data_IF_644048541001
#
_entry.id   IF_644048541001
#
_cell.length_a   1.000
_cell.length_b   1.000
_cell.length_c   1.000
_cell.angle_alpha   90.00
_cell.angle_beta   90.00
_cell.angle_gamma   90.00
#
_symmetry.space_group_name_H-M   'P 1'
#
loop_
_entity.id
_entity.type
_entity.pdbx_description
1 polymer ?
#
# COMPACT_ATOMS: atom_id res chain seq x y z
N UNK A 1 -8.52 -20.89 31.37
CA UNK A 1 -7.95 -20.06 30.14
C UNK A 1 -6.57 -20.97 30.48
N UNK A 2 -5.92 -21.77 29.50
CA UNK A 2 -4.63 -22.72 29.19
C UNK A 2 -3.37 -21.38 29.16
N UNK A 3 -2.56 -21.06 30.00
CA UNK A 3 -1.56 -20.31 29.71
C UNK A 3 -0.85 -20.46 28.62
N UNK A 4 -1.11 -21.60 27.45
CA UNK A 4 -0.20 -21.59 26.40
C UNK A 4 -0.66 -20.56 25.33
N UNK A 5 -1.68 -20.41 25.13
CA UNK A 5 -2.60 -19.88 24.59
C UNK A 5 -2.74 -18.71 24.87
N UNK A 6 -2.31 -17.82 25.78
CA UNK A 6 -2.15 -16.34 26.22
C UNK A 6 -0.58 -16.09 25.76
N UNK A 7 -0.21 -17.21 26.08
CA UNK A 7 1.77 -16.74 25.26
C UNK A 7 1.13 -16.76 23.76
N UNK A 8 1.12 -17.91 23.44
CA UNK A 8 0.89 -17.70 22.00
C UNK A 8 0.03 -16.14 21.15
N UNK A 9 -1.20 -15.99 21.76
CA UNK A 9 -1.91 -14.83 21.19
C UNK A 9 -0.98 -13.22 21.92
N UNK A 10 0.25 -13.47 22.67
CA UNK A 10 0.72 -12.49 23.06
C UNK A 10 2.11 -12.09 21.80
N UNK A 11 2.62 -13.78 21.58
CA UNK A 11 3.66 -13.71 20.35
C UNK A 11 2.76 -13.52 19.10
N UNK A 12 1.75 -13.74 18.67
CA UNK A 12 1.19 -13.27 17.66
C UNK A 12 1.17 -11.58 17.64
N UNK A 13 1.34 -11.22 18.53
CA UNK A 13 0.44 -9.73 18.73
C UNK A 13 2.06 -8.85 18.70
N UNK A 14 3.11 -9.45 19.04
CA UNK A 14 4.20 -8.82 19.04
C UNK A 14 4.82 -9.03 17.43
N UNK A 15 4.90 -9.98 16.65
CA UNK A 15 4.97 -10.60 15.63
C UNK A 15 4.15 -9.21 14.52
N UNK A 16 3.06 -9.18 14.37
CA UNK A 16 2.25 -8.44 14.13
C UNK A 16 2.66 -6.83 14.24
N UNK A 17 3.14 -6.40 15.14
CA UNK A 17 3.81 -5.10 15.70
C UNK A 17 4.63 -4.78 15.12
N UNK A 18 5.81 -5.70 15.20
CA UNK A 18 6.95 -5.52 14.08
C UNK A 18 6.57 -5.66 12.62
N UNK A 19 5.53 -6.22 12.39
CA UNK A 19 5.83 -6.20 10.79
C UNK A 19 4.64 -4.87 10.21
N UNK A 20 3.85 -4.77 11.07
CA UNK A 20 2.75 -3.27 10.92
C UNK A 20 4.52 -2.12 11.09
N UNK A 21 4.92 -2.17 11.71
CA UNK A 21 6.24 -1.08 11.90
C UNK A 21 6.71 -1.24 10.74
N UNK A 22 7.81 -1.90 10.32
CA UNK A 22 8.62 -2.49 9.01
C UNK A 22 7.47 -2.08 7.51
N UNK A 23 6.27 -2.29 7.74
CA UNK A 23 5.19 -1.75 6.30
C UNK A 23 5.01 -0.23 6.28
N UNK A 24 4.81 0.42 7.78
CA UNK A 24 4.60 1.32 7.67
C UNK A 24 5.36 2.33 7.73
N UNK A 25 7.27 1.95 8.06
CA UNK A 25 8.07 2.25 7.13
C UNK A 25 8.40 2.81 6.24
N UNK A 26 8.15 1.52 5.51
CA UNK A 26 8.54 1.38 3.79
C UNK A 26 7.54 2.41 3.24
N UNK A 27 6.43 2.34 3.71
CA UNK A 27 5.21 3.13 2.82
C UNK A 27 5.51 4.54 3.25
N UNK A 28 6.63 4.94 4.39
CA UNK A 28 6.25 6.77 4.75
C UNK A 28 7.95 6.85 3.62
N UNK A 29 9.07 5.76 4.12
CA UNK A 29 10.09 5.92 2.92
C UNK A 29 9.74 6.48 1.66
N UNK A 30 8.71 5.00 1.17
CA UNK A 30 8.35 5.29 -0.55
C UNK A 30 7.73 6.82 -0.53
N UNK A 31 6.73 6.88 0.09
CA UNK A 31 6.37 8.29 0.03
C UNK A 31 7.28 9.38 -0.25
N UNK A 32 8.25 9.61 0.66
CA UNK A 32 9.40 10.54 0.56
C UNK A 32 10.14 10.57 -0.96
N UNK A 33 10.28 9.28 -0.97
CA UNK A 33 11.02 9.00 -2.34
C UNK A 33 10.75 9.75 -3.76
N UNK A 34 9.17 8.69 -3.53
CA UNK A 34 8.29 8.62 -4.93
C UNK A 34 6.91 9.36 -5.00
N UNK A 35 7.08 9.91 -4.19
CA UNK A 35 5.44 10.43 -4.03
C UNK A 35 4.32 9.51 -3.16
N UNK A 36 3.17 9.76 -2.98
CA UNK A 36 1.84 9.22 -3.24
C UNK A 36 1.34 9.16 -4.74
N UNK A 37 0.32 7.56 -4.67
CA UNK A 37 -0.23 7.55 -6.06
C UNK A 37 -1.74 8.97 -6.04
N UNK A 38 -1.20 9.50 -7.19
CA UNK A 38 -2.16 10.34 -7.57
C UNK A 38 -3.59 9.78 -8.59
N UNK A 39 -4.70 10.69 -8.95
CA UNK A 39 -5.32 10.27 -9.37
C UNK A 39 -5.59 11.47 -9.98
N UNK A 40 -6.55 11.32 -11.74
CA UNK A 40 -6.81 12.50 -12.64
C UNK A 40 -8.56 11.81 -13.03
N UNK A 41 -9.31 12.72 -13.35
CA UNK A 41 -10.26 12.12 -14.50
C UNK A 41 -10.09 12.54 -15.60
N UNK A 42 -10.73 11.57 -16.79
CA UNK A 42 -9.50 11.51 -17.69
C UNK A 42 -11.15 12.30 -18.55
N UNK A 43 -10.76 13.28 -19.91
CA UNK A 43 -11.63 13.98 -20.69
C UNK A 43 -12.56 13.34 -21.11
N UNK A 44 -12.21 12.15 -22.08
CA UNK A 44 -13.13 11.32 -21.99
C UNK A 44 -14.39 10.25 -21.46
N UNK A 45 -13.58 10.39 -20.07
CA UNK A 45 -14.41 10.06 -19.27
C UNK A 45 -13.89 8.72 -18.32
N UNK A 46 -13.87 8.15 -16.97
CA UNK A 46 -13.14 7.56 -16.08
C UNK A 46 -12.55 8.27 -15.64
N UNK A 47 -11.39 8.12 -14.76
CA UNK A 47 -10.23 8.12 -14.00
C UNK A 47 -9.04 7.23 -14.49
N UNK A 48 -7.64 7.79 -14.32
CA UNK A 48 -6.42 7.02 -13.90
C UNK A 48 -5.57 7.51 -13.10
N UNK A 49 -5.45 6.82 -12.52
CA UNK A 49 -4.58 6.71 -11.44
C UNK A 49 -2.97 7.02 -12.00
N UNK A 50 -2.42 7.79 -11.32
CA UNK A 50 -0.33 7.23 -11.60
C UNK A 50 0.58 7.54 -10.12
N UNK A 51 1.29 5.89 -10.46
CA UNK A 51 2.53 6.26 -9.78
C UNK A 51 3.55 6.06 -9.74
N UNK A 52 4.79 6.29 -9.28
CA UNK A 52 6.01 5.88 -9.44
C UNK A 52 6.30 4.99 -7.91
N UNK A 53 7.59 4.10 -8.00
CA UNK A 53 8.16 2.82 -7.13
C UNK A 53 9.33 2.75 -8.10
N UNK A 54 9.66 2.13 -7.37
CA UNK A 54 10.87 0.79 -7.26
C UNK A 54 10.74 0.41 -8.84
N UNK A 55 9.88 -0.13 -9.05
CA UNK A 55 9.75 -0.91 -10.35
C UNK A 55 9.40 0.14 -11.25
N UNK A 56 9.59 1.35 -11.40
CA UNK A 56 8.88 2.43 -12.38
C UNK A 56 7.59 3.22 -12.13
N UNK A 57 7.26 3.71 -13.37
CA UNK A 57 5.98 4.50 -13.36
C UNK A 57 4.67 3.26 -13.57
N UNK A 58 3.96 3.83 -12.81
CA UNK A 58 2.43 2.86 -13.78
C UNK A 58 1.06 4.17 -13.72
N UNK A 59 0.26 3.18 -14.46
CA UNK A 59 -0.73 4.26 -14.96
C UNK A 59 -1.76 3.15 -14.61
N UNK A 60 -2.93 3.25 -13.54
CA UNK A 60 -4.16 2.41 -13.69
C UNK A 60 -5.66 3.12 -14.08
N UNK A 61 -6.43 2.24 -14.78
CA UNK A 61 -7.31 3.21 -15.51
C UNK A 61 -8.45 2.29 -14.13
N UNK A 62 -9.96 3.49 -14.28
CA UNK A 62 -11.45 3.01 -13.47
C UNK A 62 -12.15 3.52 -13.99
N UNK A 63 -13.23 2.99 -14.01
CA UNK A 63 -14.40 3.67 -14.00
C UNK A 63 -14.85 5.06 -12.95
N UNK A 64 -14.57 4.87 -11.61
CA UNK A 64 -14.32 5.53 -10.97
C UNK A 64 -13.17 6.17 -10.36
N UNK A 65 -13.09 7.08 -9.70
CA UNK A 65 -12.14 7.83 -8.37
C UNK A 65 -11.37 7.24 -7.46
N UNK A 66 -12.35 6.40 -6.45
CA UNK A 66 -12.27 5.65 -5.42
C UNK A 66 -11.68 4.32 -5.56
N UNK A 67 -12.05 3.83 -7.15
CA UNK A 67 -11.78 2.61 -7.68
C UNK A 67 -10.02 2.17 -8.32
N UNK A 68 -10.00 3.91 -8.62
CA UNK A 68 -8.07 4.17 -9.55
C UNK A 68 -7.74 4.41 -8.13
N UNK A 69 -7.65 4.86 -7.44
CA UNK A 69 -7.12 4.91 -5.88
C UNK A 69 -7.03 3.74 -5.56
N UNK A 70 -7.79 2.79 -5.23
CA UNK A 70 -7.61 1.65 -5.04
C UNK A 70 -6.89 0.93 -5.11
N UNK A 71 -6.77 0.77 -6.67
CA UNK A 71 -5.91 0.32 -7.50
C UNK A 71 -4.56 0.53 -7.64
N UNK A 72 -4.33 1.62 -7.56
CA UNK A 72 -3.03 2.78 -7.47
C UNK A 72 -1.94 2.19 -5.87
N UNK A 73 -3.08 2.47 -5.34
CA UNK A 73 -2.34 2.11 -3.82
C UNK A 73 -2.02 1.07 -3.41
N UNK A 74 -2.95 0.13 -4.21
CA UNK A 74 -2.34 -1.62 -3.62
C UNK A 74 -1.59 -1.94 -4.23
N UNK A 75 -1.01 -1.59 -5.27
CA UNK A 75 -0.12 -1.93 -6.48
C UNK A 75 1.30 -1.45 -6.17
N UNK A 76 1.59 -0.01 -5.96
CA UNK A 76 2.05 0.92 -5.53
C UNK A 76 2.76 0.37 -4.15
N UNK A 77 1.78 -0.40 -2.60
CA UNK A 77 2.29 -1.03 -1.96
C UNK A 77 3.19 -2.46 -1.78
N UNK A 78 2.34 -3.12 -2.86
CA UNK A 78 2.93 -4.37 -3.51
C UNK A 78 4.61 -4.38 -3.82
N UNK A 79 4.72 -2.76 -5.05
CA UNK A 79 5.83 -2.73 -5.46
C UNK A 79 6.88 -2.37 -4.40
N UNK A 80 6.54 -1.87 -3.36
CA UNK A 80 7.20 -0.53 -2.20
C UNK A 80 7.49 -2.33 -0.83
N UNK A 81 6.98 -3.62 -1.02
CA UNK A 81 7.19 -4.66 -0.14
C UNK A 81 7.87 -5.69 -0.69
N UNK A 82 7.86 -5.72 -1.95
CA UNK A 82 8.01 -6.86 -2.76
C UNK A 82 9.00 -6.29 -4.11
N UNK A 83 10.52 -5.37 -4.29
CA UNK A 83 10.73 -4.49 -4.86
C UNK A 83 11.26 -5.48 -6.36
#
# INVERSE_FOLDING_TARGET
MNPTHLEETEARRRAWSLVADEVARRIADGWDEYGAPTVAKHPSGGFFAHYQGPNGERIVEASSKREAYRKARKEWIRDLLDP
#
